data_IF_028581594226
#
_entry.id   IF_028581594226
#
_cell.length_a   1.000
_cell.length_b   1.000
_cell.length_c   1.000
_cell.angle_alpha   90.00
_cell.angle_beta   90.00
_cell.angle_gamma   90.00
#
_symmetry.space_group_name_H-M   'P 1'
#
loop_
_entity.id
_entity.type
_entity.pdbx_description
1 polymer ?
#
# COMPACT_ATOMS: atom_id res chain seq x y z
N UNK A 1 -2.90 -18.39 1.65
CA UNK A 1 -4.16 -17.44 1.90
C UNK A 1 -4.66 -16.83 2.41
N UNK A 2 -4.57 -17.29 4.15
CA UNK A 2 -4.45 -16.07 5.30
C UNK A 2 -3.41 -15.12 4.96
N UNK A 3 -2.14 -15.13 4.30
CA UNK A 3 -1.08 -14.05 4.02
C UNK A 3 -1.96 -13.01 3.29
N UNK A 4 -2.33 -13.71 2.58
CA UNK A 4 -2.88 -12.35 1.46
C UNK A 4 -4.06 -11.76 1.45
N UNK A 5 -4.78 -12.33 2.35
CA UNK A 5 -5.78 -11.54 2.47
C UNK A 5 -5.83 -10.29 4.04
N UNK A 6 -4.83 -11.03 4.99
CA UNK A 6 -4.05 -9.79 5.17
C UNK A 6 -3.42 -8.70 4.95
N UNK A 7 -2.44 -9.24 3.68
CA UNK A 7 -1.76 -8.61 3.06
C UNK A 7 -3.26 -7.50 2.38
N UNK A 8 -3.96 -7.60 1.51
CA UNK A 8 -4.96 -6.74 0.64
C UNK A 8 -5.84 -6.27 2.20
N UNK A 9 -6.03 -6.77 3.29
CA UNK A 9 -6.61 -5.54 4.30
C UNK A 9 -5.51 -4.48 4.20
N UNK A 10 -4.31 -4.83 5.03
CA UNK A 10 -3.34 -3.60 5.07
C UNK A 10 -3.33 -2.66 4.04
N UNK A 11 -3.52 -2.82 2.39
CA UNK A 11 -3.10 -2.19 1.57
C UNK A 11 -4.32 -1.39 1.37
N UNK A 12 -5.84 -2.16 2.18
CA UNK A 12 -7.02 -1.19 1.63
C UNK A 12 -7.17 -0.30 2.71
N UNK A 13 -6.28 -0.19 3.98
CA UNK A 13 -6.38 0.64 5.44
C UNK A 13 -5.34 1.69 5.07
N UNK A 14 -4.22 1.10 4.29
CA UNK A 14 -3.37 2.53 4.00
C UNK A 14 -3.36 3.46 2.60
N UNK A 15 -4.73 2.72 1.65
CA UNK A 15 -5.47 3.44 0.72
C UNK A 15 -6.78 4.70 1.11
N UNK A 16 -7.20 3.94 2.19
CA UNK A 16 -8.20 5.27 2.86
C UNK A 16 -7.47 6.08 3.90
N UNK A 17 -6.22 6.02 4.34
CA UNK A 17 -5.53 6.74 5.10
C UNK A 17 -5.35 8.23 3.67
N UNK A 18 -4.64 7.52 2.47
CA UNK A 18 -4.06 8.34 2.08
C UNK A 18 -5.16 8.96 1.12
N UNK A 19 -6.69 8.56 0.65
CA UNK A 19 -8.06 9.78 0.95
C UNK A 19 -8.42 10.96 1.41
N UNK A 20 -7.74 10.26 2.75
CA UNK A 20 -8.27 11.56 3.79
C UNK A 20 -7.07 12.76 3.74
N UNK A 21 -6.02 12.45 2.90
CA UNK A 21 -4.45 13.51 2.81
C UNK A 21 -5.18 14.30 2.00
N UNK A 22 -4.07 15.35 1.48
CA UNK A 22 -4.20 16.21 0.60
C UNK A 22 -2.74 15.77 -0.30
N UNK A 23 -2.99 15.31 -1.60
CA UNK A 23 -2.37 14.61 -2.48
C UNK A 23 -1.26 15.75 -2.82
N UNK A 24 -1.77 16.86 -3.18
CA UNK A 24 -0.92 18.17 -3.14
C UNK A 24 0.11 18.62 -2.34
N UNK A 25 -0.19 18.09 -0.94
CA UNK A 25 1.10 18.74 0.07
C UNK A 25 2.35 18.34 -0.76
N UNK A 26 3.90 19.72 -0.41
CA UNK A 26 4.76 19.84 -0.82
C UNK A 26 4.97 18.59 0.15
N UNK A 27 6.28 17.86 -0.30
CA UNK A 27 7.04 16.79 -0.20
C UNK A 27 7.98 17.25 1.19
N UNK A 28 8.14 18.58 1.37
CA UNK A 28 8.99 19.12 2.18
C UNK A 28 8.08 19.28 3.78
N UNK A 29 7.02 19.34 3.40
CA UNK A 29 5.82 19.40 5.03
C UNK A 29 5.73 17.81 5.12
N UNK A 30 4.93 17.80 6.69
CA UNK A 30 4.79 16.55 7.21
C UNK A 30 3.90 15.93 6.44
N UNK A 31 2.86 16.06 6.13
CA UNK A 31 1.89 15.56 5.14
C UNK A 31 2.46 14.91 4.07
N UNK A 32 3.07 15.44 3.57
CA UNK A 32 4.43 14.95 2.00
C UNK A 32 4.50 14.10 2.32
N UNK A 33 5.30 14.38 3.16
CA UNK A 33 6.26 13.20 3.68
C UNK A 33 5.57 11.74 4.50
N UNK A 34 4.64 11.81 4.72
CA UNK A 34 3.96 11.01 5.27
C UNK A 34 2.69 10.18 4.08
N UNK A 35 2.30 11.17 3.35
CA UNK A 35 1.95 10.28 1.57
C UNK A 35 2.55 9.65 1.57
N UNK A 36 3.59 10.19 0.94
CA UNK A 36 5.06 9.58 0.32
C UNK A 36 5.31 8.09 0.77
N UNK A 37 5.07 7.74 2.44
CA UNK A 37 5.54 6.79 3.24
C UNK A 37 4.86 5.83 3.03
N UNK A 38 3.51 6.28 3.46
CA UNK A 38 1.93 5.71 3.14
C UNK A 38 1.93 4.72 1.76
N UNK A 39 2.32 5.84 0.47
CA UNK A 39 2.42 5.18 -0.70
C UNK A 39 3.72 4.30 -1.08
N UNK A 40 4.85 4.87 -0.50
CA UNK A 40 6.17 3.31 -0.83
C UNK A 40 5.49 2.11 -0.06
N UNK A 41 4.92 2.41 1.35
CA UNK A 41 4.40 0.83 2.02
C UNK A 41 3.57 0.16 1.19
N UNK A 42 2.14 0.78 0.39
CA UNK A 42 1.04 0.54 -0.37
C UNK A 42 1.86 0.06 -1.76
N UNK A 43 2.90 0.32 -2.18
CA UNK A 43 3.38 0.27 -3.19
C UNK A 43 4.21 -1.44 -2.90
N UNK A 44 5.03 -1.42 -1.81
CA UNK A 44 5.30 -2.88 -1.16
C UNK A 44 4.46 -3.93 -1.26
N UNK A 45 3.46 -3.42 -0.26
CA UNK A 45 2.44 -4.48 -0.30
C UNK A 45 1.73 -5.44 -1.42
N UNK A 46 1.55 -4.49 -2.66
CA UNK A 46 1.12 -5.01 -3.93
C UNK A 46 2.28 -5.72 -4.74
N UNK A 47 3.33 -5.27 -4.22
CA UNK A 47 4.28 -6.80 -5.07
C UNK A 47 4.35 -7.90 -4.21
N UNK A 48 4.14 -7.99 -3.06
CA UNK A 48 4.15 -9.06 -2.16
C UNK A 48 2.58 -9.53 -3.18
N UNK A 49 1.34 -9.11 -2.86
CA UNK A 49 0.13 -9.31 -3.14
C UNK A 49 0.26 -10.41 -4.64
N UNK A 50 1.35 -9.42 -5.75
CA UNK A 50 1.50 -9.76 -7.10
C UNK A 50 2.80 -11.45 -7.43
N UNK A 51 3.41 -11.35 -5.97
CA UNK A 51 4.33 -12.23 -5.85
C UNK A 51 3.38 -13.55 -5.64
N UNK A 52 2.61 -13.36 -4.21
CA UNK A 52 2.21 -14.30 -4.09
C UNK A 52 0.77 -15.39 -5.03
N UNK A 53 0.28 -13.95 -5.77
CA UNK A 53 -0.55 -14.65 -7.21
C UNK A 53 0.18 -15.18 -7.80
N UNK A 54 1.48 -14.49 -8.63
CA UNK A 54 2.23 -15.94 -9.42
C UNK A 54 2.63 -17.11 -8.55
N UNK A 55 3.05 -17.49 -7.44
CA UNK A 55 3.68 -18.38 -6.63
C UNK A 55 1.90 -19.30 -7.24
N UNK A 56 0.78 -18.86 -6.62
CA UNK A 56 -0.53 -19.50 -6.34
C UNK A 56 -0.75 -20.04 -7.95
N UNK A 57 -0.72 -19.25 -9.21
CA UNK A 57 -1.01 -19.57 -10.61
C UNK A 57 0.49 -20.66 -11.14
N UNK A 58 1.09 -21.18 -10.44
CA UNK A 58 2.75 -22.03 -10.65
C UNK A 58 2.06 -23.16 -9.96
N UNK A 59 1.47 -23.29 -9.33
CA UNK A 59 0.61 -24.40 -8.70
C UNK A 59 -0.36 -24.61 -9.34
#
# INVERSE_FOLDING_TARGET
MAKMHELMKKRSFLRSLMKSMDKDAPLHTEEGKTYCQILVRTALIQLDIDSLQKEKAAR
#
